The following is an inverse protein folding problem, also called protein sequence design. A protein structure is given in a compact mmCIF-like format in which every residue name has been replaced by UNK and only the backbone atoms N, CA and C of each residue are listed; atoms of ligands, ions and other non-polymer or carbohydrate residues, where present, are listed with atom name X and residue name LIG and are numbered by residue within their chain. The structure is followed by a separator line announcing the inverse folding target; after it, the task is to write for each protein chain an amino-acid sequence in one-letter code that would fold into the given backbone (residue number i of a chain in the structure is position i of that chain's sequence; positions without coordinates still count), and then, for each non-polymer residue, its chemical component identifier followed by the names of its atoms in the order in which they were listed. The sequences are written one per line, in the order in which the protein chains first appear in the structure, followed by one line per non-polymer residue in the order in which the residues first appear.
data_IF_938439068111
#
_entry.id   IF_938439068111
#
_cell.length_a   1.000
_cell.length_b   1.000
_cell.length_c   1.000
_cell.angle_alpha   90.00
_cell.angle_beta   90.00
_cell.angle_gamma   90.00
#
_symmetry.space_group_name_H-M   'P 1'
#
loop_
_entity.id
_entity.type
_entity.pdbx_description
1 polymer ?
#
# COMPACT_ATOMS: atom_id res chain seq x y z
N UNK A 1 29.12 -40.96 4.56
CA UNK A 1 29.13 -39.50 5.14
C UNK A 1 27.85 -38.77 4.36
N UNK A 2 27.12 -38.47 5.15
CA UNK A 2 25.39 -38.57 4.66
C UNK A 2 25.28 -37.20 3.91
N UNK A 3 24.93 -37.32 2.58
CA UNK A 3 25.31 -35.57 1.90
C UNK A 3 23.62 -34.69 2.44
N UNK A 4 24.06 -34.00 3.05
CA UNK A 4 22.81 -33.20 3.80
C UNK A 4 22.34 -32.27 3.01
N UNK A 5 21.27 -32.67 1.95
CA UNK A 5 20.61 -31.54 0.93
C UNK A 5 20.61 -30.36 1.48
N UNK A 6 20.94 -29.73 0.97
CA UNK A 6 20.53 -27.99 1.45
C UNK A 6 19.46 -27.82 1.10
N UNK A 7 18.53 -27.57 2.34
CA UNK A 7 17.35 -27.33 2.02
C UNK A 7 17.06 -25.41 1.21
N UNK A 8 16.16 -25.97 0.29
CA UNK A 8 16.00 -24.97 -0.75
C UNK A 8 15.36 -23.32 -0.35
N UNK A 9 16.46 -22.54 -0.52
CA UNK A 9 15.64 -21.17 0.43
C UNK A 9 14.79 -20.50 0.08
N UNK A 10 13.54 -20.91 0.21
CA UNK A 10 12.69 -20.12 -0.58
C UNK A 10 12.54 -18.70 0.36
N UNK A 11 12.42 -17.66 -0.54
CA UNK A 11 12.03 -16.51 0.07
C UNK A 11 10.51 -16.20 0.54
N UNK A 12 10.48 -15.74 1.56
CA UNK A 12 9.21 -14.94 2.44
C UNK A 12 7.85 -15.19 1.24
N UNK A 13 8.13 -13.66 0.64
CA UNK A 13 7.55 -13.56 -0.76
C UNK A 13 6.69 -14.74 -1.08
N UNK A 14 7.75 -15.59 -1.53
CA UNK A 14 6.86 -16.96 -2.52
C UNK A 14 6.58 -17.68 -1.62
N UNK A 15 7.09 -18.04 -0.36
CA UNK A 15 6.23 -18.75 0.61
C UNK A 15 4.53 -17.74 1.05
N UNK A 16 4.40 -16.69 1.06
CA UNK A 16 3.08 -15.80 1.37
C UNK A 16 2.94 -15.55 -0.05
N UNK A 17 3.41 -16.14 -1.49
CA UNK A 17 2.86 -16.39 -2.79
C UNK A 17 2.11 -14.29 -3.33
N UNK A 18 3.14 -13.80 -2.80
CA UNK A 18 2.92 -11.88 -3.00
C UNK A 18 4.05 -11.76 -4.07
N UNK A 19 3.69 -10.74 -4.97
CA UNK A 19 4.69 -10.22 -5.75
C UNK A 19 5.32 -9.35 -4.65
N UNK A 20 5.28 -8.45 -3.99
CA UNK A 20 5.44 -7.70 -2.62
C UNK A 20 6.64 -8.21 -2.16
N UNK A 21 7.79 -7.28 -1.71
CA UNK A 21 8.74 -7.97 -0.72
C UNK A 21 8.43 -8.13 0.64
N UNK A 22 8.03 -9.18 1.15
CA UNK A 22 7.98 -8.90 2.47
C UNK A 22 8.82 -9.04 3.45
N UNK A 23 10.14 -9.27 2.75
CA UNK A 23 11.32 -8.78 3.61
C UNK A 23 11.54 -7.20 4.05
N UNK A 24 11.23 -6.32 2.91
CA UNK A 24 11.23 -5.31 2.48
C UNK A 24 10.11 -4.21 3.64
N UNK A 25 8.90 -5.02 4.02
CA UNK A 25 7.72 -4.33 4.71
C UNK A 25 8.19 -4.75 5.88
N UNK A 26 8.84 -5.76 6.26
CA UNK A 26 9.48 -6.35 7.57
C UNK A 26 10.53 -5.28 7.96
N UNK A 27 11.23 -4.85 7.09
CA UNK A 27 12.29 -3.94 7.45
C UNK A 27 11.81 -2.58 8.00
N UNK A 28 11.05 -2.20 7.14
CA UNK A 28 10.78 -0.95 7.50
C UNK A 28 9.01 -0.89 8.39
N UNK A 29 9.20 -2.11 8.97
CA UNK A 29 8.31 -2.08 10.22
C UNK A 29 9.15 -2.18 11.21
N UNK A 30 10.14 -2.09 11.43
CA UNK A 30 11.66 -2.53 12.27
C UNK A 30 11.96 -0.82 12.21
N UNK A 31 11.91 -0.58 11.58
CA UNK A 31 12.90 0.93 11.22
C UNK A 31 11.96 2.18 12.00
N UNK A 32 10.84 2.02 11.19
CA UNK A 32 9.63 2.54 12.33
C UNK A 32 9.49 2.35 13.87
N UNK A 33 9.96 1.43 14.48
CA UNK A 33 9.60 1.22 16.02
C UNK A 33 8.07 0.96 16.40
N UNK A 34 7.19 0.52 15.58
CA UNK A 34 5.90 0.20 15.45
C UNK A 34 5.20 -0.82 16.25
N UNK A 35 6.26 -1.20 16.93
CA UNK A 35 6.09 -2.35 17.97
C UNK A 35 7.80 -2.74 18.46
N UNK A 36 6.86 -3.13 20.06
CA UNK A 36 8.79 -3.46 20.22
C UNK A 36 9.03 -4.97 19.92
N UNK A 37 8.03 -5.73 19.72
CA UNK A 37 7.99 -7.17 19.09
C UNK A 37 7.52 -7.06 17.96
N UNK A 38 8.01 -7.45 16.05
CA UNK A 38 7.24 -7.95 15.73
C UNK A 38 7.67 -9.14 15.29
N UNK A 39 6.32 -10.02 15.31
CA UNK A 39 5.89 -11.53 14.47
C UNK A 39 6.27 -11.55 13.27
N UNK A 40 6.40 -12.55 12.50
CA UNK A 40 6.78 -12.47 10.89
C UNK A 40 5.43 -12.48 10.48
N UNK A 41 4.43 -12.46 10.90
CA UNK A 41 2.53 -12.56 10.70
C UNK A 41 2.48 -10.86 9.87
N UNK A 42 2.85 -9.74 10.29
CA UNK A 42 2.27 -8.36 10.34
C UNK A 42 2.81 -8.24 8.81
N UNK A 43 4.05 -8.60 9.20
CA UNK A 43 4.48 -8.24 7.57
C UNK A 43 4.23 -8.81 6.65
N UNK A 44 3.91 -9.97 6.46
CA UNK A 44 3.21 -10.50 4.97
C UNK A 44 2.14 -10.02 5.18
N UNK A 45 0.75 -9.80 6.48
CA UNK A 45 -0.11 -9.32 5.94
C UNK A 45 -0.31 -8.09 5.20
N UNK A 46 0.62 -6.99 5.82
CA UNK A 46 0.46 -5.90 5.56
C UNK A 46 1.17 -5.72 4.04
N UNK A 47 2.12 -6.77 3.58
CA UNK A 47 2.48 -6.81 1.85
C UNK A 47 1.37 -6.82 1.03
N UNK A 48 0.88 -7.94 1.55
CA UNK A 48 -0.67 -8.80 0.67
C UNK A 48 -1.47 -7.40 0.70
N UNK A 49 -1.81 -6.62 1.36
CA UNK A 49 -3.11 -5.88 1.44
C UNK A 49 -2.41 -4.24 0.69
N UNK A 50 -1.36 -3.97 0.46
CA UNK A 50 -0.22 -3.21 -0.43
C UNK A 50 -0.08 -3.73 -1.46
N UNK A 51 -0.57 -4.97 -1.59
CA UNK A 51 -0.32 -5.70 -2.96
C UNK A 51 -1.64 -5.71 -3.95
N UNK A 52 -2.68 -5.45 -2.94
CA UNK A 52 -4.03 -5.37 -3.18
C UNK A 52 -4.71 -4.31 -3.34
N UNK A 53 -3.94 -3.43 -2.94
CA UNK A 53 -4.42 -1.67 -3.18
C UNK A 53 -3.61 -1.28 -4.34
N UNK A 54 -2.57 -1.21 -4.84
CA UNK A 54 -2.06 -1.40 -6.11
C UNK A 54 -2.62 -2.22 -7.25
N UNK A 55 -2.66 -3.40 -7.07
CA UNK A 55 -3.18 -3.85 -8.03
C UNK A 55 -5.02 -3.52 -8.18
N UNK A 56 -5.70 -3.05 -7.50
CA UNK A 56 -7.06 -2.48 -7.63
C UNK A 56 -6.64 -0.72 -8.56
N UNK A 57 -5.75 0.13 -7.80
CA UNK A 57 -5.39 1.35 -8.79
C UNK A 57 -4.76 0.73 -9.74
N UNK A 58 -4.18 0.03 -10.60
CA UNK A 58 -3.71 -0.54 -11.45
C UNK A 58 -4.76 -0.99 -12.43
N UNK A 59 -5.41 -2.10 -12.38
CA UNK A 59 -6.27 -2.22 -12.82
C UNK A 59 -7.43 -0.93 -13.32
N UNK A 60 -7.91 -0.06 -12.31
CA UNK A 60 -8.73 1.05 -12.87
C UNK A 60 -8.22 2.25 -13.65
N UNK A 61 -6.79 2.57 -13.92
CA UNK A 61 -5.78 3.09 -14.34
C UNK A 61 -5.55 2.65 -15.87
N UNK A 62 -5.22 0.82 -15.70
CA UNK A 62 -5.65 0.34 -17.03
C UNK A 62 -6.71 1.10 -17.86
N UNK A 63 -7.49 0.40 -17.29
CA UNK A 63 -8.97 0.12 -18.07
C UNK A 63 -9.52 1.85 -18.19
N UNK A 64 -8.77 3.28 -17.97
CA UNK A 64 -8.66 4.51 -18.33
C UNK A 64 -7.89 4.63 -19.19
N UNK A 65 -6.67 4.06 -19.33
CA UNK A 65 -5.63 4.10 -20.66
C UNK A 65 -6.12 3.71 -21.67
N UNK A 66 -6.70 2.45 -21.36
CA UNK A 66 -7.42 1.95 -23.08
C UNK A 66 -8.52 2.47 -23.14
N UNK A 67 -9.20 2.81 -22.41
CA UNK A 67 -10.47 3.83 -22.92
C UNK A 67 -10.09 5.17 -24.00
N UNK A 68 -9.13 5.67 -23.49
CA UNK A 68 -8.14 6.87 -24.25
C UNK A 68 -7.67 6.37 -25.54
N UNK A 69 -7.47 5.10 -25.74
CA UNK A 69 -6.65 4.13 -26.71
C UNK A 69 -5.09 4.55 -27.05
N UNK A 70 -4.96 4.76 -25.47
CA UNK A 70 -3.43 4.34 -24.65
C UNK A 70 -3.15 2.96 -24.63
N UNK A 71 -2.09 2.75 -24.78
CA UNK A 71 -1.05 1.64 -24.37
C UNK A 71 -0.76 1.80 -23.20
N UNK A 72 0.22 3.01 -22.59
CA UNK A 72 0.92 3.16 -21.67
C UNK A 72 -0.30 3.98 -20.61
N UNK A 73 0.26 3.84 -19.54
CA UNK A 73 -0.53 4.69 -18.41
C UNK A 73 0.48 6.04 -18.37
N UNK A 74 -0.75 6.95 -18.25
CA UNK A 74 0.03 8.30 -17.86
C UNK A 74 -0.78 9.02 -16.67
N UNK A 75 -0.51 10.16 -16.25
CA UNK A 75 -0.85 11.03 -15.07
C UNK A 75 -2.31 11.12 -15.20
N UNK A 76 -2.78 11.43 -16.47
CA UNK A 76 -4.17 11.62 -16.79
C UNK A 76 -5.03 10.30 -16.81
N UNK A 77 -4.80 9.46 -16.74
CA UNK A 77 -5.41 8.46 -16.05
C UNK A 77 -5.88 7.67 -14.61
N UNK A 78 -4.56 8.31 -13.92
CA UNK A 78 -4.41 8.30 -12.96
C UNK A 78 -5.73 9.04 -12.32
N UNK A 79 -5.74 10.42 -12.23
CA UNK A 79 -6.31 11.24 -11.92
C UNK A 79 -7.85 10.91 -12.78
N UNK A 80 -8.12 10.37 -14.01
CA UNK A 80 -9.16 9.86 -14.26
C UNK A 80 -9.81 9.12 -12.99
N UNK A 81 -9.30 8.13 -13.10
CA UNK A 81 -9.89 6.47 -12.40
C UNK A 81 -9.79 6.99 -10.84
N UNK A 82 -9.17 8.19 -10.23
CA UNK A 82 -9.47 8.81 -8.90
C UNK A 82 -10.32 9.44 -8.89
N UNK A 83 -10.86 10.05 -10.04
CA UNK A 83 -12.59 11.38 -9.93
C UNK A 83 -13.02 10.15 -10.19
N UNK A 84 -13.19 9.00 -11.00
CA UNK A 84 -14.18 8.58 -11.19
C UNK A 84 -14.62 7.66 -10.62
N UNK A 85 -13.47 7.17 -8.93
CA UNK A 85 -13.85 5.85 -8.17
C UNK A 85 -13.57 6.83 -6.53
N UNK A 86 -15.07 6.82 -6.39
CA UNK A 86 -15.39 7.30 -5.03
C UNK A 86 -14.69 6.90 -4.11
N UNK A 87 -14.36 5.85 -3.86
CA UNK A 87 -13.54 4.99 -2.56
C UNK A 87 -12.48 4.96 -2.76
N UNK A 88 -11.53 5.17 -3.71
CA UNK A 88 -10.30 5.61 -4.22
C UNK A 88 -9.78 7.28 -4.36
N UNK A 89 -11.30 8.07 -4.30
CA UNK A 89 -10.97 9.37 -4.27
C UNK A 89 -11.03 9.41 -2.59
N UNK A 90 -12.18 9.17 -2.23
CA UNK A 90 -11.89 9.34 -0.38
C UNK A 90 -11.09 8.57 -0.16
N UNK A 91 -10.19 6.97 -0.28
CA UNK A 91 -9.21 7.35 0.73
C UNK A 91 -7.74 7.96 0.55
N UNK A 92 -7.44 8.96 -0.81
CA UNK A 92 -6.57 9.43 -0.98
C UNK A 92 -7.10 10.70 -0.58
N UNK A 93 -8.04 11.28 -0.57
CA UNK A 93 -8.51 13.02 -0.26
C UNK A 93 -7.17 12.79 1.39
N UNK A 94 -6.76 14.20 1.02
CA UNK A 94 -5.92 15.01 2.13
C UNK A 94 -7.12 15.18 3.19
N UNK A 95 -6.67 14.28 4.68
CA UNK A 95 -7.35 15.12 5.84
C UNK A 95 -6.60 15.84 6.07
N UNK A 96 -6.11 17.02 5.66
CA UNK A 96 -5.77 18.23 5.96
C UNK A 96 -6.65 19.35 6.82
N UNK A 97 -7.35 18.18 7.33
CA UNK A 97 -8.83 19.14 8.47
C UNK A 97 -8.56 18.00 9.77
N UNK A 98 -7.59 17.83 10.16
CA UNK A 98 -7.44 17.11 11.90
C UNK A 98 -6.31 17.90 12.70
N UNK A 99 -5.86 19.35 11.64
CA UNK A 99 -4.91 20.21 12.91
C UNK A 99 -5.18 22.01 12.50
N UNK A 100 -6.82 21.86 12.16
CA UNK A 100 -7.43 23.71 12.83
C UNK A 100 -7.25 23.29 14.13
N UNK A 101 -6.52 23.94 14.77
CA UNK A 101 -6.67 24.50 16.54
C UNK A 101 -7.74 24.87 16.31
N UNK A 102 -9.05 24.30 17.14
CA UNK A 102 -10.30 25.17 17.19
C UNK A 102 -9.55 26.30 18.44
N UNK A 103 -8.94 27.19 18.43
CA UNK A 103 -8.68 28.40 19.63
C UNK A 103 -10.28 28.93 20.38
N UNK A 104 -10.59 28.27 21.06
CA UNK A 104 -11.92 29.12 21.91
C UNK A 104 -11.64 30.80 22.18
N UNK A 105 -12.83 30.86 20.98
CA UNK A 105 -12.50 32.44 21.06
C UNK A 105 -13.27 33.11 22.36
N UNK A 106 -12.82 33.68 23.31
CA UNK A 106 -13.25 34.45 24.51
C UNK A 106 -14.73 34.94 24.27
N UNK A 107 -15.62 33.86 25.40
CA UNK A 107 -16.78 34.77 25.42
C UNK A 107 -16.64 36.68 25.67
N UNK A 108 -17.77 37.42 24.82
CA UNK A 108 -18.19 38.39 25.16
C UNK A 108 -19.36 38.44 26.45
N UNK A 109 -18.51 38.72 27.30
CA UNK A 109 -19.57 39.36 28.44
C UNK A 109 -21.11 39.41 28.52
#
# INVERSE_FOLDING_TARGET
MEDKRRKQNISRSRRAQLQFSVSLVDHFLREGNFSQHLSASPSGFLAGVLESLTSNILDLTSKEAHSSGKKLIGSEHVSQALQNNEELHQFLKDDNQSMVEKTPEPDKN
#
